data_IF_158538946474
#
_entry.id   IF_158538946474
#
_cell.length_a   1.000
_cell.length_b   1.000
_cell.length_c   1.000
_cell.angle_alpha   90.00
_cell.angle_beta   90.00
_cell.angle_gamma   90.00
#
_symmetry.space_group_name_H-M   'P 1'
#
loop_
_entity.id
_entity.type
_entity.pdbx_description
1 polymer ?
#
# COMPACT_ATOMS: atom_id res chain seq x y z
N UNK A 1 -18.05 -3.24 23.04
CA UNK A 1 -16.27 -3.05 22.47
C UNK A 1 -16.93 -2.28 20.65
N UNK A 2 -15.63 -1.41 20.89
CA UNK A 2 -16.11 -0.88 19.22
C UNK A 2 -15.36 -2.10 17.96
N UNK A 3 -16.19 -2.00 17.52
CA UNK A 3 -15.96 -3.15 15.91
C UNK A 3 -14.34 -2.78 15.59
N UNK A 4 -13.63 -3.89 15.22
CA UNK A 4 -12.00 -3.93 14.61
C UNK A 4 -12.58 -3.52 13.41
N UNK A 5 -11.58 -2.67 12.60
CA UNK A 5 -11.22 -2.66 11.48
C UNK A 5 -10.63 -3.77 10.73
N UNK A 6 -11.57 -4.30 9.99
CA UNK A 6 -11.38 -5.46 9.07
C UNK A 6 -10.28 -5.38 7.88
N UNK A 7 -9.48 -5.63 7.32
CA UNK A 7 -7.97 -5.92 6.59
C UNK A 7 -8.05 -6.63 6.08
N UNK A 8 -7.89 -7.05 4.72
CA UNK A 8 -7.45 -7.93 3.64
C UNK A 8 -6.30 -7.32 3.02
N UNK A 9 -5.62 -8.38 3.66
CA UNK A 9 -3.78 -8.40 2.94
C UNK A 9 -3.98 -9.24 1.51
N UNK A 10 -4.09 -8.87 0.47
CA UNK A 10 -3.62 -9.21 -0.31
C UNK A 10 -2.20 -9.36 -1.40
N UNK A 11 -2.00 -10.74 -1.72
CA UNK A 11 -0.47 -10.21 -2.05
C UNK A 11 -0.22 -11.53 -2.99
N UNK A 12 0.27 -11.50 -4.35
CA UNK A 12 0.48 -12.30 -5.29
C UNK A 12 1.42 -13.49 -5.61
N UNK A 13 1.48 -14.31 -6.24
CA UNK A 13 2.80 -14.88 -6.60
C UNK A 13 3.39 -14.98 -7.57
N UNK A 14 4.58 -14.60 -6.95
CA UNK A 14 5.89 -14.48 -8.10
C UNK A 14 7.56 -15.39 -7.88
N UNK A 15 7.82 -16.50 -8.23
CA UNK A 15 8.87 -16.79 -8.32
C UNK A 15 9.90 -16.01 -8.00
N UNK A 16 10.67 -15.93 -6.75
CA UNK A 16 11.88 -15.01 -6.77
C UNK A 16 12.30 -14.08 -6.31
N UNK A 17 11.03 -13.39 -6.02
CA UNK A 17 10.84 -11.71 -6.04
C UNK A 17 9.60 -11.89 -5.41
N UNK A 18 9.47 -10.59 -4.40
CA UNK A 18 8.10 -10.77 -3.47
C UNK A 18 7.18 -11.44 -3.33
N UNK A 19 7.96 -12.25 -2.69
CA UNK A 19 7.56 -13.58 -2.18
C UNK A 19 6.46 -13.59 -0.90
N UNK A 20 5.23 -13.35 -1.28
CA UNK A 20 4.28 -13.11 0.14
C UNK A 20 3.97 -14.04 0.87
N UNK A 21 4.41 -15.31 0.53
CA UNK A 21 4.22 -16.82 1.46
C UNK A 21 5.12 -16.26 2.94
N UNK A 22 6.55 -15.39 2.70
CA UNK A 22 7.01 -15.09 3.51
C UNK A 22 7.14 -13.54 3.95
N UNK A 23 6.32 -12.75 2.78
CA UNK A 23 5.63 -11.72 3.72
C UNK A 23 4.62 -11.67 4.61
N UNK A 24 3.56 -12.39 4.06
CA UNK A 24 2.33 -12.50 4.63
C UNK A 24 1.88 -13.06 6.18
N UNK A 25 2.95 -13.83 6.77
CA UNK A 25 3.06 -14.13 8.27
C UNK A 25 3.58 -12.71 9.00
N UNK A 26 4.04 -12.18 8.29
CA UNK A 26 4.62 -10.54 8.58
C UNK A 26 3.69 -9.25 9.22
N UNK A 27 2.95 -9.10 8.26
CA UNK A 27 1.60 -8.58 7.98
C UNK A 27 0.58 -8.93 9.08
N UNK A 28 0.06 -10.36 8.61
CA UNK A 28 -0.77 -10.89 9.41
C UNK A 28 -0.25 -10.22 11.15
N UNK A 29 0.84 -10.81 11.51
CA UNK A 29 1.62 -10.37 13.09
C UNK A 29 1.19 -8.93 13.34
N UNK A 30 2.06 -8.04 12.01
CA UNK A 30 1.68 -6.32 12.89
C UNK A 30 0.12 -6.04 13.02
N UNK A 31 -0.46 -6.19 11.83
CA UNK A 31 -1.64 -5.92 11.99
C UNK A 31 -2.82 -6.68 12.77
N UNK A 32 -2.44 -7.17 13.53
CA UNK A 32 -3.10 -8.14 14.40
C UNK A 32 -2.72 -7.55 16.07
N UNK A 33 -1.56 -7.32 16.14
CA UNK A 33 -0.66 -6.50 17.19
C UNK A 33 -1.62 -5.30 17.40
N UNK A 34 -1.32 -4.85 16.02
CA UNK A 34 -2.10 -3.14 16.12
C UNK A 34 -3.81 -3.00 16.28
N UNK A 35 -4.52 -4.04 16.34
CA UNK A 35 -5.56 -4.37 16.89
C UNK A 35 -6.96 -4.76 15.33
N UNK A 36 -6.29 -4.77 14.37
CA UNK A 36 -6.92 -5.45 13.37
C UNK A 36 -7.28 -6.68 13.06
N UNK A 37 -8.82 -6.79 12.56
CA UNK A 37 -8.97 -8.05 11.97
C UNK A 37 -8.31 -8.44 10.35
N UNK A 38 -7.39 -9.05 10.60
CA UNK A 38 -6.90 -9.44 9.23
C UNK A 38 -7.27 -10.58 8.51
N UNK A 39 -7.46 -10.16 7.41
CA UNK A 39 -7.76 -11.82 6.35
C UNK A 39 -6.43 -11.47 4.69
N UNK A 40 -5.74 -12.57 5.16
CA UNK A 40 -4.45 -12.92 4.04
C UNK A 40 -5.29 -13.87 2.64
N UNK A 41 -4.84 -13.04 1.90
CA UNK A 41 -5.31 -14.01 0.15
C UNK A 41 -4.16 -13.67 -0.64
N UNK A 42 -4.57 -14.50 -1.16
CA UNK A 42 -3.60 -14.94 -3.09
C UNK A 42 -4.81 -14.88 -3.68
N UNK A 43 -5.88 -14.69 -3.79
CA UNK A 43 -7.06 -14.98 -4.49
C UNK A 43 -7.51 -13.92 -5.25
N UNK A 44 -7.18 -13.24 -6.11
CA UNK A 44 -8.11 -12.19 -6.53
C UNK A 44 -9.38 -11.87 -7.05
N UNK A 45 -10.27 -13.09 -6.92
CA UNK A 45 -11.63 -12.87 -6.63
C UNK A 45 -12.17 -12.38 -5.19
N UNK A 46 -11.29 -12.27 -4.61
CA UNK A 46 -11.66 -11.36 -3.07
C UNK A 46 -11.85 -10.40 -3.32
N UNK A 47 -11.07 -9.56 -4.54
CA UNK A 47 -11.70 -8.07 -4.95
C UNK A 47 -13.13 -8.16 -5.53
N UNK A 48 -13.71 -8.86 -6.05
CA UNK A 48 -15.20 -8.64 -6.37
C UNK A 48 -16.01 -8.15 -5.10
N UNK A 49 -16.79 -7.64 -5.35
CA UNK A 49 -17.75 -6.84 -4.74
C UNK A 49 -18.36 -7.16 -3.13
N UNK A 50 -18.43 -8.97 -3.81
CA UNK A 50 -19.69 -9.58 -2.87
C UNK A 50 -18.69 -10.00 -2.12
N UNK A 51 -17.46 -10.30 -1.96
CA UNK A 51 -16.28 -10.83 -1.28
C UNK A 51 -15.65 -9.84 -0.25
N UNK A 52 -15.69 -8.55 -1.15
CA UNK A 52 -14.71 -7.46 -0.47
C UNK A 52 -15.99 -6.31 0.35
N UNK A 53 -16.94 -6.68 0.51
CA UNK A 53 -18.33 -6.10 1.46
C UNK A 53 -17.38 -6.01 2.39
N UNK A 54 -17.45 -6.89 2.98
CA UNK A 54 -16.86 -6.70 4.68
C UNK A 54 -15.53 -6.18 5.59
N UNK A 55 -14.84 -5.75 4.28
CA UNK A 55 -13.32 -5.41 4.13
C UNK A 55 -13.51 -3.85 4.53
N UNK A 56 -12.95 -3.50 5.46
CA UNK A 56 -12.69 -1.83 5.42
C UNK A 56 -11.33 -1.13 4.63
N UNK A 57 -10.53 -1.70 4.94
CA UNK A 57 -9.51 -1.35 4.31
C UNK A 57 -8.48 -2.42 3.69
N UNK A 58 -8.01 -2.31 2.21
CA UNK A 58 -7.21 -3.42 1.31
C UNK A 58 -5.63 -3.04 1.46
N UNK A 59 -4.68 -3.94 2.03
CA UNK A 59 -3.50 -3.59 1.71
C UNK A 59 -3.12 -4.67 0.69
N UNK A 60 -2.54 -4.00 -0.20
CA UNK A 60 -2.01 -4.40 -1.77
C UNK A 60 -0.59 -4.73 -1.66
N UNK A 61 -0.18 -5.98 -1.86
CA UNK A 61 1.13 -5.97 -1.97
C UNK A 61 0.93 -7.19 -3.03
N UNK A 62 0.52 -7.03 -3.85
CA UNK A 62 -0.07 -7.95 -5.27
C UNK A 62 1.50 -7.81 -6.34
N UNK A 63 1.69 -8.67 -6.99
CA UNK A 63 3.03 -7.99 -8.19
C UNK A 63 2.40 -8.87 -9.55
N UNK A 64 2.68 -7.83 -10.66
CA UNK A 64 2.56 -8.57 -12.22
C UNK A 64 1.54 -9.15 -12.44
N UNK A 65 0.40 -8.83 -12.59
CA UNK A 65 -1.06 -9.14 -13.39
C UNK A 65 -1.67 -8.32 -13.82
N UNK A 66 -2.86 -8.70 -14.53
CA UNK A 66 -3.94 -7.72 -14.85
C UNK A 66 -5.35 -8.54 -14.20
N UNK A 67 -5.96 -7.11 -14.11
CA UNK A 67 -7.29 -7.76 -12.88
C UNK A 67 -8.52 -7.82 -14.30
N UNK A 68 -9.58 -9.10 -13.94
CA UNK A 68 -10.54 -8.99 -14.81
C UNK A 68 -11.67 -8.02 -14.14
N UNK A 69 -12.58 -7.33 -15.16
CA UNK A 69 -13.46 -6.30 -15.35
C UNK A 69 -14.23 -6.44 -13.45
N UNK A 70 -14.86 -7.51 -13.47
CA UNK A 70 -15.40 -7.91 -12.13
C UNK A 70 -14.69 -7.40 -11.26
N UNK A 71 -13.41 -8.23 -11.30
CA UNK A 71 -12.20 -7.25 -9.98
C UNK A 71 -12.24 -6.11 -9.90
N UNK A 72 -11.94 -5.40 -11.08
CA UNK A 72 -11.73 -4.21 -11.17
C UNK A 72 -13.04 -3.36 -10.87
N UNK A 73 -14.71 -3.63 -11.30
CA UNK A 73 -15.76 -3.06 -10.72
C UNK A 73 -15.31 -3.37 -9.24
N UNK A 74 -15.24 -4.16 -8.26
CA UNK A 74 -15.94 -4.54 -7.23
C UNK A 74 -14.74 -3.61 -6.51
N UNK A 75 -12.94 -3.54 -6.77
CA UNK A 75 -12.17 -3.00 -6.24
C UNK A 75 -12.48 -1.03 -6.39
N UNK A 76 -12.20 -1.06 -7.51
CA UNK A 76 -12.64 0.29 -7.19
C UNK A 76 -13.97 0.92 -7.28
N UNK A 77 -14.92 0.01 -7.23
CA UNK A 77 -16.45 0.40 -7.10
C UNK A 77 -16.25 0.55 -5.38
N UNK A 78 -15.79 -0.53 -4.56
CA UNK A 78 -15.75 -0.38 -2.61
C UNK A 78 -15.18 0.71 -2.69
N UNK A 79 -13.61 1.08 -3.67
CA UNK A 79 -13.01 2.58 -2.88
C UNK A 79 -13.65 3.35 -3.18
N UNK A 80 -14.32 3.94 -4.21
CA UNK A 80 -15.32 4.92 -4.58
C UNK A 80 -16.21 5.11 -3.38
N UNK A 81 -16.75 4.03 -2.95
CA UNK A 81 -17.82 3.73 -1.62
C UNK A 81 -17.08 4.08 -0.35
N UNK A 82 -15.82 4.11 0.04
CA UNK A 82 -15.31 4.38 0.94
C UNK A 82 -14.48 3.41 1.83
N UNK A 83 -14.23 2.52 0.78
CA UNK A 83 -13.10 1.55 1.27
C UNK A 83 -11.72 2.18 1.32
N UNK A 84 -10.74 1.96 2.38
CA UNK A 84 -9.65 2.11 2.34
C UNK A 84 -9.00 1.53 1.25
N UNK A 85 -7.36 1.75 1.10
CA UNK A 85 -6.97 1.58 0.30
C UNK A 85 -4.96 1.55 0.65
N UNK A 86 -4.52 0.79 0.94
CA UNK A 86 -2.81 0.99 1.32
C UNK A 86 -2.06 -0.10 0.10
N UNK A 87 -1.47 0.61 -0.95
CA UNK A 87 -0.77 -0.29 -1.73
C UNK A 87 1.07 -0.07 -1.44
N UNK A 88 1.21 -1.29 -1.66
CA UNK A 88 2.50 -1.45 -0.91
C UNK A 88 4.01 -1.92 -2.47
N UNK A 89 4.82 -1.13 -2.43
CA UNK A 89 5.79 -1.54 -3.33
C UNK A 89 5.35 -1.94 -4.65
N UNK A 90 5.24 -3.08 -4.86
CA UNK A 90 4.89 -3.94 -6.21
C UNK A 90 3.19 -4.08 -6.26
N UNK A 91 2.48 -3.31 -5.20
CA UNK A 91 1.07 -2.59 -5.99
C UNK A 91 1.45 -1.29 -6.79
N UNK A 92 2.41 -0.48 -7.43
CA UNK A 92 2.60 -0.05 -8.65
C UNK A 92 2.96 -0.66 -10.05
N UNK A 93 3.88 -1.83 -9.32
CA UNK A 93 3.67 -2.84 -10.48
C UNK A 93 2.88 -3.65 -10.96
N UNK A 94 1.24 -3.61 -10.12
CA UNK A 94 0.44 -4.51 -10.95
C UNK A 94 -0.26 -4.07 -11.72
N UNK A 95 -0.99 -4.71 -12.16
CA UNK A 95 -2.77 -4.28 -13.02
C UNK A 95 -2.28 -2.88 -14.35
N UNK A 96 -1.33 -3.08 -14.28
CA UNK A 96 -0.74 -1.61 -15.40
C UNK A 96 -1.86 -1.60 -16.65
N UNK A 97 -2.35 -2.62 -17.00
CA UNK A 97 -3.34 -2.17 -18.01
C UNK A 97 -4.69 -1.76 -17.74
N UNK A 98 -4.94 -1.16 -16.60
CA UNK A 98 -6.41 -0.88 -15.81
C UNK A 98 -6.16 0.39 -15.67
N UNK A 99 -6.47 1.26 -16.43
CA UNK A 99 -6.19 3.15 -15.92
C UNK A 99 -6.80 3.64 -14.82
N UNK A 100 -7.59 2.81 -14.15
CA UNK A 100 -8.55 3.53 -12.91
C UNK A 100 -7.43 3.29 -11.88
N UNK A 101 -6.85 2.16 -12.08
CA UNK A 101 -6.16 1.28 -10.75
C UNK A 101 -4.82 2.25 -10.76
N UNK A 102 -4.52 2.85 -11.77
CA UNK A 102 -2.97 3.37 -11.93
C UNK A 102 -3.12 4.99 -11.43
N UNK A 103 -4.53 5.35 -12.03
CA UNK A 103 -5.21 6.45 -11.25
C UNK A 103 -5.48 6.52 -9.88
N UNK A 104 -5.54 5.65 -9.48
CA UNK A 104 -6.35 5.33 -7.82
C UNK A 104 -4.63 5.71 -7.11
N UNK A 105 -3.56 4.01 -7.43
CA UNK A 105 -2.57 4.26 -6.31
C UNK A 105 -1.47 5.48 -7.03
N UNK A 106 -2.07 6.34 -8.02
CA UNK A 106 -0.91 7.49 -8.27
C UNK A 106 0.65 7.40 -8.82
N UNK A 107 0.59 6.13 -8.79
CA UNK A 107 1.79 5.64 -8.91
C UNK A 107 2.12 4.40 -10.15
N UNK A 108 3.10 4.66 -11.14
CA UNK A 108 3.76 3.10 -11.95
C UNK A 108 5.03 2.99 -11.92
N UNK A 109 5.30 1.47 -11.57
CA UNK A 109 6.51 1.37 -11.74
C UNK A 109 7.27 1.44 -12.93
N UNK A 110 8.21 1.73 -13.46
CA UNK A 110 9.00 2.10 -14.39
C UNK A 110 10.07 1.12 -14.58
N UNK A 111 11.29 1.25 -13.69
CA UNK A 111 12.94 0.65 -13.00
C UNK A 111 12.65 0.67 -11.62
N UNK A 112 13.94 -0.04 -11.58
CA UNK A 112 14.43 0.52 -10.57
C UNK A 112 16.13 0.03 -10.66
N UNK A 113 17.54 0.83 -9.45
CA UNK A 113 18.93 0.33 -10.35
C UNK A 113 18.48 -1.23 -10.06
N UNK A 114 20.29 -1.50 -10.26
CA UNK A 114 20.94 -3.08 -10.58
C UNK A 114 21.11 -3.30 -9.23
N UNK A 115 21.19 -2.36 -8.04
CA UNK A 115 21.56 -2.91 -7.08
C UNK A 115 20.59 -1.90 -6.12
N UNK A 116 20.92 -2.77 -4.45
CA UNK A 116 20.00 -2.31 -3.44
C UNK A 116 20.29 -1.16 -2.30
N UNK A 117 20.34 0.02 -2.54
CA UNK A 117 20.93 0.92 -2.47
C UNK A 117 20.52 1.03 -0.84
N UNK A 118 21.32 1.65 -0.13
CA UNK A 118 21.35 2.20 1.45
C UNK A 118 21.18 4.04 1.15
N UNK A 119 19.80 3.99 1.43
CA UNK A 119 18.78 5.19 1.60
C UNK A 119 18.37 6.31 2.68
N UNK A 120 18.52 7.82 2.56
CA UNK A 120 18.00 8.33 3.75
C UNK A 120 16.47 8.46 3.29
N UNK A 121 15.66 8.24 3.96
CA UNK A 121 14.22 8.48 3.66
C UNK A 121 14.05 9.78 4.35
N UNK A 122 13.30 10.70 4.07
CA UNK A 122 12.98 12.29 4.80
C UNK A 122 11.39 12.20 4.92
N UNK A 123 11.08 12.25 5.99
CA UNK A 123 9.59 12.84 6.64
C UNK A 123 8.92 14.11 5.90
N UNK A 124 8.32 14.42 4.90
CA UNK A 124 7.94 15.86 4.64
C UNK A 124 6.58 16.44 5.16
N UNK A 125 6.06 15.91 6.07
CA UNK A 125 4.65 16.02 6.56
C UNK A 125 4.54 15.01 7.66
N UNK A 126 5.48 15.44 9.24
CA UNK A 126 5.37 14.41 9.86
C UNK A 126 4.01 14.59 11.01
N UNK A 127 2.98 15.63 10.58
CA UNK A 127 2.06 16.36 11.25
C UNK A 127 0.69 15.29 10.63
N UNK A 128 1.07 14.50 9.16
CA UNK A 128 -0.51 13.42 8.81
C UNK A 128 -0.59 12.47 9.75
N UNK A 129 -1.30 11.58 9.82
CA UNK A 129 -1.50 10.55 10.87
C UNK A 129 -0.71 9.52 10.01
N UNK A 130 -0.36 9.25 9.09
CA UNK A 130 0.28 8.11 8.29
C UNK A 130 1.87 8.25 9.07
N UNK A 131 2.34 9.24 9.29
CA UNK A 131 3.60 9.33 10.08
C UNK A 131 3.75 9.94 11.14
N UNK A 132 3.06 9.45 11.88
CA UNK A 132 2.85 9.90 13.47
C UNK A 132 3.99 8.49 13.89
N UNK A 133 5.10 9.11 15.13
CA UNK A 133 5.90 7.91 15.05
C UNK A 133 7.06 7.89 14.20
N UNK A 134 7.14 8.71 13.20
CA UNK A 134 7.61 8.45 12.19
C UNK A 134 8.74 9.47 11.81
N UNK A 135 10.31 9.39 12.09
CA UNK A 135 11.09 10.42 12.06
C UNK A 135 11.99 9.72 10.31
N UNK A 136 12.85 10.48 9.92
CA UNK A 136 13.31 10.03 8.87
C UNK A 136 14.31 9.02 9.73
N UNK A 137 14.99 8.31 8.65
CA UNK A 137 15.58 6.96 8.61
C UNK A 137 16.67 6.30 7.30
N UNK A 138 17.75 5.31 7.84
CA UNK A 138 17.64 4.82 6.84
C UNK A 138 17.58 3.60 6.44
N UNK A 139 17.72 2.49 5.20
CA UNK A 139 17.31 1.56 4.79
C UNK A 139 18.02 1.15 3.52
N UNK A 140 18.09 -0.28 3.63
CA UNK A 140 18.45 -0.72 2.11
C UNK A 140 17.42 -0.82 1.54
N UNK A 141 16.85 -0.38 0.14
CA UNK A 141 15.53 -0.71 -0.13
C UNK A 141 15.35 -0.92 -2.03
N UNK A 142 14.63 -1.37 -2.35
CA UNK A 142 14.70 -1.73 -3.95
C UNK A 142 14.04 -0.15 -4.29
N UNK A 143 14.38 0.96 -4.88
CA UNK A 143 14.36 2.03 -4.98
C UNK A 143 13.42 2.22 -6.31
N UNK A 144 11.89 1.91 -6.44
CA UNK A 144 11.23 1.93 -7.32
C UNK A 144 11.35 3.40 -8.52
N UNK A 145 11.93 3.67 -9.19
CA UNK A 145 11.93 5.00 -9.78
C UNK A 145 10.31 4.35 -10.74
N UNK A 146 9.10 5.83 -10.74
CA UNK A 146 7.95 5.82 -11.21
C UNK A 146 7.79 7.09 -11.83
N UNK A 147 7.00 6.95 -12.65
CA UNK A 147 5.87 7.75 -12.93
C UNK A 147 4.84 7.76 -11.96
N UNK A 148 4.29 9.03 -12.05
CA UNK A 148 3.22 9.64 -10.88
C UNK A 148 2.10 10.51 -11.55
N UNK A 149 1.13 10.07 -11.30
CA UNK A 149 -0.75 10.37 -11.40
C UNK A 149 -1.26 11.36 -10.82
N UNK A 150 -1.43 12.70 -11.19
CA UNK A 150 -2.87 13.57 -10.53
C UNK A 150 -1.81 13.98 -9.16
N UNK A 151 -2.71 14.38 -8.34
CA UNK A 151 -2.76 15.41 -6.56
C UNK A 151 -2.51 14.25 -6.22
N UNK A 152 -1.45 14.50 -5.72
CA UNK A 152 -0.96 13.17 -4.23
C UNK A 152 -0.42 14.18 -3.28
N UNK A 153 -0.78 14.02 -1.51
CA UNK A 153 0.24 14.55 -0.56
C UNK A 153 1.60 13.77 -0.55
N UNK A 154 2.62 14.40 -0.71
CA UNK A 154 3.72 13.67 -0.48
C UNK A 154 4.32 14.01 1.10
N UNK A 155 4.53 12.40 1.96
CA UNK A 155 4.54 12.03 2.68
C UNK A 155 5.89 11.70 3.13
N UNK A 156 6.69 11.13 2.33
CA UNK A 156 7.96 11.11 2.39
C UNK A 156 9.01 10.99 1.08
N UNK A 157 10.07 10.99 1.16
CA UNK A 157 11.06 11.24 -0.12
C UNK A 157 12.12 10.83 -0.04
N UNK A 158 12.95 10.33 -1.14
CA UNK A 158 14.19 10.04 -0.81
C UNK A 158 15.21 10.78 -1.82
N UNK A 159 16.53 10.97 -1.35
CA UNK A 159 17.39 11.83 -2.61
C UNK A 159 18.25 10.48 -3.28
N UNK A 160 17.85 10.23 -4.89
CA UNK A 160 18.50 9.53 -5.62
C UNK A 160 19.27 10.26 -7.06
N UNK A 161 20.51 10.57 -7.57
CA UNK A 161 21.12 10.56 -7.97
C UNK A 161 20.70 12.44 -8.19
N UNK A 162 20.77 12.90 -7.12
CA UNK A 162 20.04 14.74 -7.50
C UNK A 162 19.06 14.56 -7.62
N UNK A 163 18.22 13.90 -7.80
CA UNK A 163 16.71 14.03 -7.95
C UNK A 163 16.53 13.73 -6.52
N UNK A 164 14.88 14.15 -6.18
CA UNK A 164 14.03 14.06 -4.95
C UNK A 164 13.01 12.95 -5.72
N UNK A 165 12.85 11.85 -4.89
CA UNK A 165 11.73 10.52 -5.61
C UNK A 165 10.64 10.37 -4.28
N UNK A 166 9.68 10.48 -5.11
CA UNK A 166 8.77 9.89 -3.84
C UNK A 166 8.75 8.68 -3.81
N UNK A 167 8.52 8.44 -2.39
CA UNK A 167 8.48 7.38 -1.75
C UNK A 167 6.89 6.57 -0.68
N UNK A 168 6.54 7.72 0.19
CA UNK A 168 5.36 7.51 0.83
C UNK A 168 4.30 9.44 0.58
N UNK A 169 2.67 8.54 -0.21
CA UNK A 169 2.26 9.37 -0.58
C UNK A 169 1.02 9.39 0.26
N UNK A 170 -0.19 9.79 -0.07
CA UNK A 170 -1.46 9.86 0.11
C UNK A 170 -2.56 10.48 -0.96
N UNK A 171 -3.40 10.22 -1.30
CA UNK A 171 -4.81 10.62 -2.47
C UNK A 171 -6.09 10.48 -2.06
N UNK A 172 -7.04 10.99 -2.23
CA UNK A 172 -8.17 11.20 -2.61
C UNK A 172 -9.22 10.41 -3.73
N UNK A 173 -9.76 9.09 -3.42
CA UNK A 173 -10.30 8.24 -4.67
C UNK A 173 -11.90 8.09 -4.29
N UNK A 174 -12.43 8.72 -5.18
CA UNK A 174 -13.84 8.95 -4.54
C UNK A 174 -14.43 9.38 -2.86
N UNK A 175 -14.83 8.50 -2.16
CA UNK A 175 -15.15 8.29 -1.01
C UNK A 175 -13.78 7.33 -0.35
N UNK A 176 -12.99 6.88 -0.96
CA UNK A 176 -11.69 5.95 -0.42
C UNK A 176 -10.64 6.91 0.05
N UNK A 177 -9.78 6.73 0.71
CA UNK A 177 -8.57 7.34 0.93
C UNK A 177 -7.30 6.05 0.57
N UNK A 178 -6.61 6.42 -0.27
CA UNK A 178 -5.32 5.84 -0.72
C UNK A 178 -4.32 6.05 0.11
N UNK A 179 -3.09 5.39 0.28
CA UNK A 179 -1.86 5.41 0.58
C UNK A 179 -1.08 4.46 -0.25
N UNK A 180 0.19 5.09 -0.52
CA UNK A 180 1.15 4.49 -1.03
C UNK A 180 2.27 4.78 -0.87
N UNK A 181 2.99 3.39 -0.06
CA UNK A 181 4.59 3.14 -0.33
C UNK A 181 5.13 2.07 -1.28
N UNK A 182 6.19 2.91 -1.58
CA UNK A 182 7.48 2.62 -2.31
C UNK A 182 8.60 1.22 -1.24
N UNK A 183 8.38 1.49 -0.36
CA UNK A 183 8.93 0.68 0.89
C UNK A 183 7.99 -0.57 1.03
N UNK A 184 9.44 -1.87 1.31
CA UNK A 184 8.87 -3.16 1.94
C UNK A 184 8.96 -4.11 0.53
N UNK A 185 10.41 -4.43 -0.40
CA UNK A 185 10.48 -5.37 -1.46
C UNK A 185 10.67 -6.38 -0.43
N UNK A 186 11.36 -6.64 0.58
CA UNK A 186 11.52 -8.23 0.91
C UNK A 186 11.26 -8.15 2.56
N UNK A 187 11.76 -9.65 2.95
CA UNK A 187 11.83 -9.51 4.58
C UNK A 187 11.89 -8.81 5.49
N UNK A 188 13.61 -8.02 5.08
CA UNK A 188 14.03 -7.41 5.60
C UNK A 188 13.38 -5.63 5.57
N UNK A 189 12.91 -5.34 4.51
CA UNK A 189 12.37 -4.02 4.70
C UNK A 189 10.63 -4.29 5.44
N UNK A 190 10.08 -5.53 5.61
CA UNK A 190 8.69 -5.52 6.06
C UNK A 190 9.20 -5.87 7.29
N UNK A 191 10.01 -6.24 7.93
CA UNK A 191 10.52 -6.50 9.35
C UNK A 191 10.94 -4.94 10.13
N UNK A 192 11.00 -4.24 9.17
CA UNK A 192 11.42 -2.45 9.45
C UNK A 192 10.39 -2.51 10.60
N UNK A 193 10.36 -1.30 11.81
CA UNK A 193 9.49 -0.94 12.49
C UNK A 193 8.97 0.08 12.06
N UNK A 194 10.39 0.73 10.97
CA UNK A 194 8.98 2.17 10.61
C UNK A 194 8.22 2.10 9.48
N UNK A 195 8.74 0.95 8.70
CA UNK A 195 7.86 0.31 7.71
C UNK A 195 6.66 -0.47 8.04
N UNK A 196 6.31 -1.08 9.09
CA UNK A 196 4.92 -1.61 9.64
C UNK A 196 4.41 -0.48 10.61
N UNK A 197 5.39 0.76 11.53
CA UNK A 197 4.48 1.83 11.66
C UNK A 197 3.40 2.54 10.37
N UNK A 198 4.80 2.99 9.34
CA UNK A 198 3.79 3.46 8.29
C UNK A 198 2.44 2.58 7.70
N UNK A 199 2.58 1.10 7.64
CA UNK A 199 1.58 0.98 6.63
C UNK A 199 0.72 0.47 7.90
N UNK A 200 0.54 0.26 9.54
CA UNK A 200 -0.30 0.72 10.31
C UNK A 200 -0.78 1.64 10.40
N UNK A 201 -0.37 2.95 10.71
CA UNK A 201 -1.28 3.99 10.18
C UNK A 201 -1.65 4.58 9.41
N UNK A 202 -1.07 4.13 8.27
CA UNK A 202 -1.96 4.04 6.90
C UNK A 202 -3.45 3.01 6.83
N UNK A 203 -3.81 1.81 7.41
CA UNK A 203 -4.68 1.22 7.57
C UNK A 203 -5.69 1.68 8.41
N UNK A 204 -5.17 2.60 9.74
CA UNK A 204 -5.85 3.33 10.62
C UNK A 204 -6.79 4.95 10.10
N UNK A 205 -5.39 5.44 9.21
CA UNK A 205 -5.80 6.38 8.52
C UNK A 205 -7.00 6.65 7.39
N UNK A 206 -6.71 5.59 6.76
CA UNK A 206 -7.22 4.92 5.14
C UNK A 206 -8.92 4.67 5.84
N UNK A 207 -9.35 4.15 7.08
CA UNK A 207 -10.53 3.23 7.34
C UNK A 207 -10.99 4.80 7.87
N UNK A 208 -12.19 5.10 7.15
CA UNK A 208 -13.32 5.81 7.39
C UNK A 208 -14.70 5.36 8.16
N UNK A 209 -14.25 6.07 9.41
CA UNK A 209 -15.96 4.98 10.21
C UNK A 209 -16.86 5.39 9.16
N UNK A 210 -18.22 4.49 8.41
CA UNK A 210 -19.40 4.77 7.73
C UNK A 210 -19.79 6.44 8.62
N UNK A 211 -19.85 7.27 7.22
CA UNK A 211 -20.79 8.62 8.08
C UNK A 211 -22.35 7.62 8.20
N UNK A 212 -22.71 7.97 9.42
CA UNK A 212 -23.81 7.43 9.86
C UNK A 212 -25.36 8.16 9.11
N UNK A 213 -25.73 6.98 8.38
CA UNK A 213 -27.02 7.48 7.32
C UNK A 213 -28.18 8.35 7.62
#
# INVERSE_FOLDING_TARGET
MAEKTRVMVMGGHTQGFHDFAVMSPIYEQFLTEAGFEVTITEDRDDFKAEVLEPFDVIVDYTTGEDLTEDQVRGLLGGIVGGKGFVGVHSASDSFKQTPGYIDMVGGKFLTHPSYWPKLTFNVKNRFHPVMEGVDDFEMEEELYLMETYGHFELLMSTWFQGFERPITWVKPYGHGRICYTALGHDKVQTENPNFQRIVTNAVRWAHRPAMPK
#
